data_IF_022765518453
#
_entry.id   IF_022765518453
#
_cell.length_a   1.000
_cell.length_b   1.000
_cell.length_c   1.000
_cell.angle_alpha   90.00
_cell.angle_beta   90.00
_cell.angle_gamma   90.00
#
_symmetry.space_group_name_H-M   'P 1'
#
loop_
_entity.id
_entity.type
_entity.pdbx_description
1 polymer ?
#
# COMPACT_ATOMS: atom_id res chain seq x y z
N UNK A 1 -63.70 11.82 -15.31
CA UNK A 1 -63.24 11.26 -14.22
C UNK A 1 -62.10 10.51 -14.74
N UNK A 2 -61.23 10.37 -16.08
CA UNK A 2 -60.46 9.53 -16.72
C UNK A 2 -58.93 10.24 -16.70
N UNK A 3 -58.94 11.50 -16.25
CA UNK A 3 -57.58 12.31 -16.22
C UNK A 3 -56.88 12.52 -14.76
N UNK A 4 -56.97 11.67 -13.83
CA UNK A 4 -57.06 11.83 -12.72
C UNK A 4 -56.22 10.40 -12.44
N UNK A 5 -56.26 9.49 -13.12
CA UNK A 5 -55.98 8.46 -12.80
C UNK A 5 -54.61 8.19 -13.87
N UNK A 6 -54.61 8.17 -14.72
CA UNK A 6 -53.48 9.00 -15.94
C UNK A 6 -52.49 9.54 -15.74
N UNK A 7 -52.59 10.79 -14.63
CA UNK A 7 -51.29 11.49 -14.14
C UNK A 7 -50.73 10.62 -12.80
N UNK A 8 -51.78 9.55 -12.34
CA UNK A 8 -51.04 9.20 -11.24
C UNK A 8 -50.18 8.00 -11.69
N UNK A 9 -50.69 7.19 -12.60
CA UNK A 9 -49.49 6.25 -13.41
C UNK A 9 -48.64 6.91 -13.22
N UNK A 10 -48.27 7.81 -14.60
CA UNK A 10 -47.38 8.39 -14.68
C UNK A 10 -46.45 9.21 -13.65
N UNK A 11 -46.81 9.58 -12.30
CA UNK A 11 -45.93 10.01 -11.38
C UNK A 11 -45.64 8.43 -10.50
N UNK A 12 -46.23 6.84 -10.72
CA UNK A 12 -45.83 5.63 -10.07
C UNK A 12 -44.79 5.64 -11.21
N UNK A 13 -44.79 5.72 -12.94
CA UNK A 13 -43.87 5.39 -13.70
C UNK A 13 -42.59 6.21 -13.67
N UNK A 14 -42.65 7.38 -13.34
CA UNK A 14 -41.48 8.58 -13.03
C UNK A 14 -40.68 8.76 -11.49
N UNK A 15 -41.40 7.37 -10.75
CA UNK A 15 -41.09 7.32 -9.53
C UNK A 15 -40.13 6.13 -9.25
N UNK A 16 -40.91 5.25 -10.20
CA UNK A 16 -39.97 3.58 -9.88
C UNK A 16 -39.32 3.71 -10.70
N UNK A 17 -38.91 4.51 -12.21
CA UNK A 17 -37.34 4.56 -13.13
C UNK A 17 -36.42 5.50 -12.61
N UNK A 18 -37.06 6.61 -11.41
CA UNK A 18 -35.95 7.60 -10.49
C UNK A 18 -35.78 6.41 -9.55
N UNK A 19 -36.51 5.87 -8.75
CA UNK A 19 -36.35 5.05 -7.81
C UNK A 19 -34.87 3.87 -8.08
N UNK A 20 -35.24 2.98 -9.49
CA UNK A 20 -34.75 2.02 -10.13
C UNK A 20 -33.48 2.28 -10.54
N UNK A 21 -33.08 3.99 -10.94
CA UNK A 21 -31.56 4.41 -11.14
C UNK A 21 -30.84 5.04 -10.41
N UNK A 22 -31.62 4.97 -9.21
CA UNK A 22 -30.81 5.39 -7.92
C UNK A 22 -30.43 4.03 -6.97
N UNK A 23 -31.13 2.91 -7.21
CA UNK A 23 -30.65 1.71 -6.50
C UNK A 23 -29.63 1.06 -7.33
N UNK A 24 -28.87 0.45 -7.13
CA UNK A 24 -27.92 -0.23 -8.26
C UNK A 24 -26.93 0.04 -8.92
N UNK A 25 -26.34 0.80 -8.59
CA UNK A 25 -24.41 1.06 -8.94
C UNK A 25 -24.01 -0.31 -7.83
N UNK A 26 -24.07 -1.34 -8.59
CA UNK A 26 -23.70 -2.19 -7.28
C UNK A 26 -22.35 -2.22 -8.23
N UNK A 27 -21.00 -2.06 -6.94
CA UNK A 27 -19.67 -1.85 -7.47
C UNK A 27 -19.23 -3.51 -7.73
N UNK A 28 -18.79 -3.86 -8.65
CA UNK A 28 -18.40 -5.20 -9.20
C UNK A 28 -17.52 -5.70 -8.33
N UNK A 29 -17.69 -6.43 -7.48
CA UNK A 29 -16.47 -7.06 -6.67
C UNK A 29 -14.60 -7.19 -7.14
N UNK A 30 -15.44 -8.03 -8.16
CA UNK A 30 -14.09 -8.28 -8.95
C UNK A 30 -13.00 -6.73 -8.90
N UNK A 31 -13.51 -5.96 -9.67
CA UNK A 31 -13.01 -4.68 -9.96
C UNK A 31 -12.80 -4.13 -9.02
N UNK A 32 -13.04 -3.67 -8.00
CA UNK A 32 -12.98 -3.47 -6.28
C UNK A 32 -11.07 -4.28 -6.16
N UNK A 33 -11.28 -5.37 -6.36
CA UNK A 33 -10.34 -6.16 -6.24
C UNK A 33 -8.87 -5.96 -7.18
N UNK A 34 -8.92 -5.58 -8.38
CA UNK A 34 -8.47 -5.14 -8.95
C UNK A 34 -7.58 -4.11 -8.89
N UNK A 35 -8.58 -2.71 -8.49
CA UNK A 35 -8.13 -1.96 -7.66
C UNK A 35 -7.09 -2.23 -6.55
N UNK A 36 -7.99 -3.13 -5.54
CA UNK A 36 -6.57 -3.08 -4.55
C UNK A 36 -5.04 -4.30 -5.10
N UNK A 37 -5.23 -4.92 -6.17
CA UNK A 37 -4.22 -5.62 -6.53
C UNK A 37 -3.24 -4.65 -7.40
N UNK A 38 -3.33 -3.06 -7.88
CA UNK A 38 -3.09 -1.97 -8.52
C UNK A 38 -1.94 -1.39 -7.08
N UNK A 39 -3.03 -0.93 -5.84
CA UNK A 39 -2.44 -0.22 -5.08
C UNK A 39 -3.20 -0.42 -3.60
N UNK A 40 -2.66 -0.50 -2.58
CA UNK A 40 -3.24 -1.18 -1.16
C UNK A 40 -4.13 -0.07 -0.79
N UNK A 41 -5.41 -0.06 -0.61
CA UNK A 41 -6.35 1.04 -0.62
C UNK A 41 -7.24 1.46 -1.32
N UNK A 42 -6.93 1.57 -2.58
CA UNK A 42 -7.61 1.77 -3.59
C UNK A 42 -9.05 0.83 -3.93
N UNK A 43 -9.23 -0.47 -3.85
CA UNK A 43 -10.02 -1.12 -3.87
C UNK A 43 -11.22 -0.81 -2.41
N UNK A 44 -11.04 -0.42 -1.45
CA UNK A 44 -11.65 0.12 -0.71
C UNK A 44 -12.12 1.37 -0.70
N UNK A 45 -11.43 2.38 -1.66
CA UNK A 45 -12.12 3.59 -1.97
C UNK A 45 -12.91 3.52 -3.30
N UNK A 46 -12.74 2.67 -4.20
CA UNK A 46 -14.07 2.28 -5.20
C UNK A 46 -15.36 2.17 -4.16
N UNK A 47 -14.96 1.05 -3.05
CA UNK A 47 -16.37 0.79 -2.38
C UNK A 47 -16.90 1.98 -1.55
N UNK A 48 -16.18 3.11 -1.83
CA UNK A 48 -16.74 4.81 -0.92
C UNK A 48 -16.60 4.27 0.60
N UNK A 49 -15.57 3.58 0.74
CA UNK A 49 -15.03 3.01 1.85
C UNK A 49 -13.76 4.49 2.16
N UNK A 50 -14.08 5.36 2.09
CA UNK A 50 -12.58 6.48 2.50
C UNK A 50 -11.47 6.35 3.45
N UNK A 51 -12.42 5.62 4.62
CA UNK A 51 -11.69 6.04 5.94
C UNK A 51 -10.63 4.48 5.65
N UNK A 52 -11.23 3.27 5.62
CA UNK A 52 -10.69 2.25 5.42
C UNK A 52 -9.50 2.14 4.24
N UNK A 53 -9.66 2.77 3.17
CA UNK A 53 -8.81 3.06 2.50
C UNK A 53 -7.68 3.72 2.32
N UNK A 54 -7.60 4.70 3.30
CA UNK A 54 -6.92 5.93 3.30
C UNK A 54 -5.80 5.05 5.09
N UNK A 55 -6.26 4.07 5.58
CA UNK A 55 -5.51 3.13 6.79
C UNK A 55 -4.74 2.31 5.83
N UNK A 56 -5.11 1.33 4.96
CA UNK A 56 -4.39 0.89 4.17
C UNK A 56 -3.29 1.62 2.92
N UNK A 57 -3.73 2.33 2.63
CA UNK A 57 -2.38 2.95 1.86
C UNK A 57 -1.38 3.61 2.53
N UNK A 58 -1.19 4.29 4.10
CA UNK A 58 -0.61 5.10 4.87
C UNK A 58 0.12 3.61 5.56
N UNK A 59 -0.36 2.09 5.87
CA UNK A 59 0.56 1.44 6.92
C UNK A 59 1.10 0.66 5.56
N UNK A 60 0.94 0.33 4.21
CA UNK A 60 1.38 0.06 2.82
C UNK A 60 2.50 1.34 2.42
N UNK A 61 2.64 2.55 3.01
CA UNK A 61 3.75 3.06 2.89
C UNK A 61 4.60 2.74 3.92
N UNK A 62 4.50 2.88 4.99
CA UNK A 62 5.23 2.45 6.30
C UNK A 62 6.03 1.24 5.82
N UNK A 63 5.27 -0.04 5.75
CA UNK A 63 5.82 -1.17 5.17
C UNK A 63 6.92 -1.09 3.95
N UNK A 64 6.78 -0.41 2.80
CA UNK A 64 7.77 -0.11 2.01
C UNK A 64 9.08 0.38 2.36
N UNK A 65 8.68 1.68 3.55
CA UNK A 65 9.78 2.14 4.09
C UNK A 65 10.24 1.79 4.69
N UNK A 66 10.07 1.22 5.80
CA UNK A 66 10.61 -0.25 6.97
C UNK A 66 11.52 -1.02 5.50
N UNK A 67 10.70 -1.69 4.66
CA UNK A 67 11.38 -3.09 4.34
C UNK A 67 12.98 -2.47 3.40
N UNK A 68 12.59 -0.94 2.94
CA UNK A 68 14.01 -0.85 2.63
C UNK A 68 15.13 -0.01 3.34
N UNK A 69 14.54 -0.64 5.29
CA UNK A 69 15.58 -0.17 6.61
C UNK A 69 16.32 -1.47 6.32
N UNK A 70 15.83 -2.40 6.65
CA UNK A 70 16.28 -3.86 6.77
C UNK A 70 17.51 -4.10 6.03
N UNK A 71 17.73 -3.89 4.64
CA UNK A 71 18.84 -4.07 3.50
C UNK A 71 19.91 -3.37 4.50
N UNK A 72 20.00 -2.14 4.17
CA UNK A 72 21.24 -1.23 4.99
C UNK A 72 21.89 -1.40 6.48
N UNK A 73 20.27 -2.05 6.94
CA UNK A 73 21.53 -2.19 8.18
C UNK A 73 22.32 -3.83 8.22
N UNK A 74 21.79 -4.78 7.42
CA UNK A 74 22.58 -5.66 7.54
C UNK A 74 23.90 -5.38 6.88
N UNK A 75 23.95 -4.59 5.99
CA UNK A 75 25.05 -3.88 4.64
C UNK A 75 26.18 -3.13 6.02
N UNK A 76 25.36 -2.28 6.97
CA UNK A 76 25.98 -1.48 7.86
C UNK A 76 26.92 -2.75 8.78
N UNK A 77 26.02 -3.66 9.45
CA UNK A 77 26.31 -4.79 10.34
C UNK A 77 27.64 -5.38 10.10
N UNK A 78 27.35 -6.12 8.28
CA UNK A 78 28.89 -6.46 7.74
C UNK A 78 29.65 -5.43 7.57
N UNK A 79 29.49 -4.69 7.18
CA UNK A 79 31.02 -3.39 6.79
C UNK A 79 31.45 -3.04 8.40
N UNK A 80 30.73 -2.95 9.54
CA UNK A 80 31.32 -2.43 10.65
C UNK A 80 32.56 -4.13 11.24
N UNK A 81 31.72 -4.96 11.17
CA UNK A 81 32.76 -6.14 11.36
C UNK A 81 33.84 -6.48 10.32
N UNK A 82 33.87 -5.79 9.34
CA UNK A 82 34.87 -5.63 8.13
C UNK A 82 35.87 -4.63 9.20
N UNK A 83 35.52 -3.48 9.35
CA UNK A 83 36.22 -2.64 9.36
C UNK A 83 37.11 -2.70 10.71
N UNK A 84 36.72 -4.25 11.82
CA UNK A 84 37.38 -4.63 12.73
C UNK A 84 38.33 -5.34 12.41
N UNK A 85 37.85 -6.13 11.64
CA UNK A 85 38.69 -7.29 10.96
C UNK A 85 40.19 -6.14 9.79
N UNK A 86 39.80 -5.41 9.56
CA UNK A 86 40.82 -4.54 8.71
C UNK A 86 41.78 -3.95 9.60
N UNK A 87 41.10 -3.24 10.92
CA UNK A 87 41.85 -2.50 11.69
C UNK A 87 42.90 -3.71 12.49
N UNK A 88 42.31 -4.89 12.55
CA UNK A 88 43.06 -5.66 13.51
C UNK A 88 44.40 -6.75 12.34
N UNK A 89 44.00 -6.85 11.35
CA UNK A 89 44.79 -7.13 10.33
C UNK A 89 45.42 -5.95 10.01
N UNK A 90 45.69 -4.80 9.87
CA UNK A 90 47.11 -4.15 9.83
C UNK A 90 47.75 -3.73 10.83
N UNK A 91 47.25 -3.72 11.80
CA UNK A 91 47.49 -3.73 13.23
C UNK A 91 48.49 -5.28 12.82
N UNK A 92 48.44 -6.34 13.06
CA UNK A 92 49.33 -7.47 12.88
C UNK A 92 50.34 -7.35 11.83
N UNK A 93 50.42 -6.90 10.58
CA UNK A 93 51.03 -6.40 9.32
C UNK A 93 51.86 -5.78 9.77
N UNK A 94 51.56 -4.36 10.85
CA UNK A 94 52.80 -3.43 11.38
C UNK A 94 53.84 -3.99 12.72
N UNK A 95 53.31 -4.75 12.93
CA UNK A 95 54.05 -5.91 14.05
C UNK A 95 55.21 -6.65 13.49
N UNK A 96 54.46 -7.21 12.19
CA UNK A 96 55.41 -8.41 11.47
C UNK A 96 56.40 -8.08 11.02
N UNK A 97 56.20 -6.51 10.47
CA UNK A 97 57.75 -5.64 9.53
C UNK A 97 58.09 -5.09 10.37
N UNK A 98 58.01 -4.86 11.70
CA UNK A 98 59.47 -4.69 12.73
C UNK A 98 60.10 -5.12 13.25
N UNK A 99 59.33 -7.04 13.15
CA UNK A 99 60.11 -7.87 13.56
C UNK A 99 60.60 -8.75 12.12
N UNK A 100 61.06 -8.80 11.19
CA UNK A 100 61.58 -9.16 10.22
C UNK A 100 62.89 -8.19 9.91
N UNK A 101 63.23 -7.11 10.50
CA UNK A 101 63.97 -6.02 10.09
C UNK A 101 66.14 -6.39 11.24
N UNK A 102 65.29 -7.43 11.95
CA UNK A 102 66.28 -7.68 12.95
C UNK A 102 67.19 -9.16 12.66
#
# INVERSE_FOLDING_TARGET
>A
MRRVCLNAEELMESNDDVVTVNEEFKPRAWRAGLYSAVFPGLGQMYNGDFGRGSFYFVLAFILIVTSHLILPLFILIAFWIYNIYQAYSYARSFRKGINKDD
#
